data_IF_301199827247
#
_entry.id   IF_301199827247
#
_cell.length_a   1.000
_cell.length_b   1.000
_cell.length_c   1.000
_cell.angle_alpha   90.00
_cell.angle_beta   90.00
_cell.angle_gamma   90.00
#
_symmetry.space_group_name_H-M   'P 1'
#
loop_
_entity.id
_entity.type
_entity.pdbx_description
1 polymer ?
#
# COMPACT_ATOMS: atom_id res chain seq x y z
N UNK A 1 60.93 52.89 -127.27
CA UNK A 1 61.38 51.20 -127.15
C UNK A 1 60.91 50.80 -125.88
N UNK A 2 60.00 49.68 -125.86
CA UNK A 2 59.23 48.44 -125.05
C UNK A 2 59.77 48.71 -123.65
N UNK A 3 59.67 48.21 -122.81
CA UNK A 3 58.46 47.38 -122.37
C UNK A 3 58.10 47.60 -120.68
N UNK A 4 57.17 46.77 -120.49
CA UNK A 4 56.27 46.88 -119.19
C UNK A 4 57.21 45.17 -118.26
N UNK A 5 57.06 45.19 -116.86
CA UNK A 5 56.06 44.43 -116.60
C UNK A 5 56.69 44.42 -114.95
N UNK A 6 55.64 43.74 -114.36
CA UNK A 6 55.54 43.15 -113.00
C UNK A 6 55.36 44.28 -111.61
N UNK A 7 54.78 44.02 -110.48
CA UNK A 7 53.61 42.56 -110.11
C UNK A 7 52.89 43.49 -109.05
N UNK A 8 51.85 42.41 -108.76
CA UNK A 8 50.78 42.75 -107.78
C UNK A 8 50.85 41.97 -106.75
N UNK A 9 50.55 43.08 -105.54
CA UNK A 9 49.65 42.41 -104.21
C UNK A 9 50.53 42.76 -102.89
N UNK A 10 50.22 43.27 -102.19
CA UNK A 10 49.70 42.94 -100.91
C UNK A 10 49.36 44.15 -99.68
N UNK A 11 48.23 44.94 -99.78
CA UNK A 11 47.69 45.87 -98.83
C UNK A 11 47.46 45.14 -97.21
N UNK A 12 48.36 45.17 -96.78
CA UNK A 12 48.14 44.39 -95.30
C UNK A 12 46.87 45.60 -94.49
N UNK A 13 45.45 44.97 -94.35
CA UNK A 13 44.49 45.56 -93.79
C UNK A 13 44.48 45.61 -92.36
N UNK A 14 45.23 47.01 -91.70
CA UNK A 14 45.36 47.80 -90.63
C UNK A 14 44.19 47.05 -89.79
N UNK A 15 43.02 47.70 -90.55
CA UNK A 15 41.80 47.97 -89.29
C UNK A 15 41.16 46.25 -89.18
N UNK A 16 41.93 44.78 -89.56
CA UNK A 16 41.59 43.84 -89.47
C UNK A 16 42.94 43.58 -87.88
N UNK A 17 43.67 43.90 -87.91
CA UNK A 17 44.90 44.12 -86.81
C UNK A 17 43.92 44.71 -85.54
N UNK A 18 43.70 46.03 -85.55
CA UNK A 18 42.68 46.80 -84.61
C UNK A 18 41.65 46.24 -84.53
N UNK A 19 40.80 45.44 -85.05
CA UNK A 19 39.37 44.45 -84.49
C UNK A 19 40.23 43.21 -83.89
N UNK A 20 40.94 42.72 -84.52
CA UNK A 20 41.23 41.52 -83.44
C UNK A 20 42.58 41.98 -82.22
N UNK A 21 43.36 42.91 -81.96
CA UNK A 21 43.30 43.55 -80.77
C UNK A 21 42.32 43.73 -80.08
N UNK A 22 40.98 44.69 -80.46
CA UNK A 22 39.61 44.66 -79.66
C UNK A 22 38.93 43.74 -79.04
N UNK A 23 38.85 42.35 -80.16
CA UNK A 23 38.69 40.86 -79.58
C UNK A 23 39.22 40.34 -78.32
N UNK A 24 40.64 40.33 -78.78
CA UNK A 24 41.56 39.89 -77.38
C UNK A 24 41.71 40.47 -76.44
N UNK A 25 41.29 41.99 -76.00
CA UNK A 25 41.16 42.78 -75.35
C UNK A 25 39.64 42.16 -74.56
N UNK A 26 38.92 42.16 -74.92
CA UNK A 26 37.43 41.80 -74.87
C UNK A 26 37.59 40.31 -74.41
N UNK A 27 38.10 39.29 -74.91
CA UNK A 27 38.14 38.23 -74.40
C UNK A 27 38.82 38.25 -72.87
N UNK A 28 40.52 38.85 -72.51
CA UNK A 28 40.87 38.72 -71.59
C UNK A 28 40.21 40.06 -70.55
N UNK A 29 39.44 40.98 -70.84
CA UNK A 29 38.44 41.47 -69.66
C UNK A 29 37.24 40.27 -69.05
N UNK A 30 37.00 39.36 -70.41
CA UNK A 30 35.62 38.65 -69.60
C UNK A 30 36.64 37.27 -69.08
N UNK A 31 38.07 36.98 -69.23
CA UNK A 31 38.16 35.85 -68.42
C UNK A 31 38.31 36.95 -66.77
N UNK A 32 38.92 37.83 -66.98
CA UNK A 32 39.19 38.58 -65.67
C UNK A 32 38.19 38.89 -64.58
N UNK A 33 37.08 38.96 -65.25
CA UNK A 33 35.55 39.63 -64.83
C UNK A 33 34.86 38.41 -64.58
N UNK A 34 35.31 37.04 -65.33
CA UNK A 34 34.76 35.43 -64.58
C UNK A 34 35.88 35.20 -63.50
N UNK A 35 36.67 35.95 -63.75
CA UNK A 35 37.50 34.96 -62.64
C UNK A 35 37.26 35.54 -60.81
N UNK A 36 37.07 37.47 -61.42
CA UNK A 36 36.77 37.80 -60.15
C UNK A 36 35.42 37.67 -59.69
N UNK A 37 34.55 37.42 -60.20
CA UNK A 37 33.02 36.62 -60.33
C UNK A 37 33.21 35.07 -59.47
N UNK A 38 34.03 34.17 -60.21
CA UNK A 38 34.09 32.71 -59.73
C UNK A 38 34.60 32.93 -58.21
N UNK A 39 35.52 34.39 -57.60
CA UNK A 39 36.30 34.43 -56.74
C UNK A 39 35.56 35.35 -55.17
N UNK A 40 34.18 35.62 -55.81
CA UNK A 40 33.33 36.56 -55.12
C UNK A 40 32.64 35.63 -55.00
N UNK A 41 31.67 34.98 -55.33
CA UNK A 41 30.94 33.39 -55.58
C UNK A 41 31.69 32.09 -54.46
N UNK A 42 32.78 31.61 -54.83
CA UNK A 42 33.87 30.75 -53.90
C UNK A 42 34.01 31.34 -52.40
N UNK A 43 34.59 32.63 -52.68
CA UNK A 43 34.35 33.27 -50.57
C UNK A 43 33.03 33.63 -50.19
N UNK A 44 32.16 33.84 -51.07
CA UNK A 44 30.83 34.03 -50.14
C UNK A 44 30.01 32.53 -49.56
N UNK A 45 31.03 31.03 -50.78
CA UNK A 45 29.89 29.74 -50.02
C UNK A 45 31.38 29.46 -49.31
N UNK A 46 32.28 30.02 -49.16
CA UNK A 46 33.45 29.61 -48.08
C UNK A 46 32.87 29.86 -46.43
N UNK A 47 32.57 31.54 -47.05
CA UNK A 47 32.17 32.08 -45.51
C UNK A 47 30.89 31.69 -44.76
N UNK A 48 30.15 31.41 -45.88
CA UNK A 48 28.73 30.50 -45.10
C UNK A 48 28.49 29.01 -44.76
N UNK A 49 29.85 28.56 -45.10
CA UNK A 49 30.13 27.11 -44.65
C UNK A 49 30.81 27.27 -43.46
N UNK A 50 31.70 28.31 -43.08
CA UNK A 50 32.45 28.61 -41.71
C UNK A 50 31.58 28.86 -40.54
N UNK A 51 30.45 30.00 -41.00
CA UNK A 51 29.73 30.48 -39.99
C UNK A 51 28.49 29.01 -39.87
N UNK A 52 28.09 28.37 -40.74
CA UNK A 52 27.32 27.36 -40.43
C UNK A 52 28.03 26.28 -39.68
N UNK A 53 29.69 25.82 -39.86
CA UNK A 53 30.39 25.15 -39.35
C UNK A 53 30.15 25.67 -37.15
N UNK A 54 30.37 26.91 -37.05
CA UNK A 54 30.35 27.83 -36.05
C UNK A 54 28.99 27.55 -35.34
N UNK A 55 28.22 27.64 -35.89
CA UNK A 55 26.74 27.75 -35.72
C UNK A 55 26.38 25.82 -34.91
N UNK A 56 26.98 25.07 -35.58
CA UNK A 56 26.85 23.81 -35.30
C UNK A 56 27.64 22.79 -34.02
N UNK A 57 28.79 24.21 -34.15
CA UNK A 57 29.79 23.98 -32.85
C UNK A 57 29.36 24.19 -31.46
N UNK A 58 28.64 25.58 -31.44
CA UNK A 58 28.13 26.48 -30.47
C UNK A 58 26.36 25.32 -30.15
N UNK A 59 25.83 24.30 -30.84
CA UNK A 59 24.51 23.76 -30.56
C UNK A 59 25.50 22.41 -29.87
N UNK A 60 26.30 21.92 -30.62
CA UNK A 60 26.70 20.53 -29.53
C UNK A 60 27.52 20.95 -28.84
N UNK A 61 28.14 22.36 -28.21
CA UNK A 61 28.15 22.73 -26.66
C UNK A 61 27.06 22.71 -25.62
N UNK A 62 25.83 23.39 -26.32
CA UNK A 62 24.97 23.74 -25.35
C UNK A 62 24.03 21.95 -25.02
N UNK A 63 24.35 20.96 -25.94
CA UNK A 63 23.76 20.10 -26.24
C UNK A 63 24.50 19.18 -25.09
N UNK A 64 25.91 19.35 -25.01
CA UNK A 64 27.08 18.97 -24.01
C UNK A 64 26.15 19.42 -22.60
N UNK A 65 25.93 20.14 -22.25
CA UNK A 65 25.45 21.53 -21.36
C UNK A 65 24.60 20.85 -20.70
N UNK A 66 23.32 20.55 -21.32
CA UNK A 66 22.09 19.85 -21.30
C UNK A 66 22.59 18.83 -20.61
N UNK A 67 22.82 17.64 -21.28
CA UNK A 67 23.31 16.17 -20.41
C UNK A 67 24.09 16.06 -19.32
N UNK A 68 24.62 17.33 -18.95
CA UNK A 68 25.68 17.60 -17.50
C UNK A 68 24.80 18.21 -16.64
N UNK A 69 23.48 19.04 -17.00
CA UNK A 69 22.65 19.15 -15.84
C UNK A 69 21.65 18.52 -15.71
N UNK A 70 21.29 17.40 -16.25
CA UNK A 70 20.51 16.11 -16.26
C UNK A 70 21.23 15.51 -15.02
N UNK A 71 22.99 14.71 -15.86
CA UNK A 71 23.27 14.30 -14.98
C UNK A 71 23.94 14.23 -13.44
N UNK A 72 24.01 15.63 -13.39
CA UNK A 72 24.49 16.28 -11.74
C UNK A 72 23.79 15.88 -10.84
N UNK A 73 22.15 15.92 -11.24
CA UNK A 73 21.05 15.78 -10.72
C UNK A 73 20.49 14.45 -10.24
N UNK A 74 21.36 12.99 -10.89
CA UNK A 74 21.22 11.89 -10.69
C UNK A 74 21.71 11.14 -9.57
N UNK A 75 22.21 11.68 -8.51
CA UNK A 75 23.47 11.11 -7.82
C UNK A 75 22.70 10.23 -6.44
N UNK A 76 21.46 10.01 -7.04
CA UNK A 76 20.68 9.41 -5.21
C UNK A 76 19.67 7.83 -6.60
N UNK A 77 20.49 6.83 -7.00
CA UNK A 77 20.11 5.29 -6.49
C UNK A 77 20.12 4.40 -7.42
N UNK A 78 21.13 2.98 -7.33
CA UNK A 78 21.92 2.60 -7.70
C UNK A 78 21.44 1.64 -9.39
N UNK A 79 19.87 1.54 -9.63
CA UNK A 79 19.48 0.84 -10.20
C UNK A 79 18.89 1.65 -11.83
N UNK A 80 18.20 2.94 -11.70
CA UNK A 80 18.17 3.95 -12.63
C UNK A 80 19.09 4.47 -13.25
N UNK A 81 20.01 4.86 -12.43
CA UNK A 81 21.77 5.46 -12.81
C UNK A 81 22.39 4.49 -13.94
N UNK A 82 22.33 3.05 -13.58
CA UNK A 82 22.92 2.43 -14.69
C UNK A 82 22.72 2.62 -16.63
N UNK A 83 21.07 2.48 -16.76
CA UNK A 83 20.19 3.06 -17.65
C UNK A 83 20.32 4.44 -18.17
N UNK A 84 20.33 4.77 -17.53
CA UNK A 84 20.85 6.88 -17.34
C UNK A 84 22.58 6.93 -17.86
N UNK A 85 23.01 6.57 -17.33
CA UNK A 85 24.51 6.82 -17.76
C UNK A 85 25.07 6.17 -18.94
N UNK A 86 24.27 4.87 -19.37
CA UNK A 86 24.95 3.95 -20.52
C UNK A 86 24.40 4.91 -21.52
N UNK A 87 23.01 5.77 -21.42
CA UNK A 87 22.32 6.63 -21.92
C UNK A 87 22.84 8.03 -22.19
N UNK A 88 23.59 9.20 -21.51
CA UNK A 88 24.33 9.64 -21.24
C UNK A 88 25.72 9.74 -22.31
N UNK A 89 26.73 8.45 -21.63
CA UNK A 89 27.66 7.95 -22.27
C UNK A 89 27.67 8.09 -24.30
N UNK A 90 26.43 7.35 -24.45
CA UNK A 90 25.98 7.67 -25.69
C UNK A 90 25.75 8.68 -25.99
N UNK A 91 24.68 9.14 -26.01
CA UNK A 91 25.14 11.12 -26.19
C UNK A 91 26.69 11.77 -26.46
N UNK A 92 26.92 11.47 -25.07
CA UNK A 92 28.54 12.29 -25.29
C UNK A 92 29.64 11.23 -26.58
N UNK A 93 29.59 10.38 -26.56
CA UNK A 93 29.90 9.29 -27.73
C UNK A 93 29.83 10.37 -29.38
N UNK A 94 28.00 10.67 -29.70
CA UNK A 94 27.86 11.19 -30.86
C UNK A 94 28.40 12.60 -30.44
N UNK A 95 28.24 13.69 -29.63
CA UNK A 95 28.93 14.83 -29.70
C UNK A 95 30.13 14.56 -29.99
N UNK A 96 31.43 13.60 -29.33
CA UNK A 96 32.82 13.76 -29.65
C UNK A 96 33.03 12.97 -31.23
N UNK A 97 31.83 12.56 -31.59
CA UNK A 97 32.37 12.05 -33.27
C UNK A 97 31.73 13.22 -33.97
N UNK A 98 30.55 14.15 -33.95
CA UNK A 98 30.68 15.14 -34.70
C UNK A 98 31.54 16.31 -34.17
N UNK A 99 32.03 16.70 -32.99
CA UNK A 99 32.91 17.54 -33.03
C UNK A 99 34.39 17.10 -34.05
N UNK A 100 34.53 15.83 -34.35
CA UNK A 100 35.43 15.43 -34.78
C UNK A 100 35.45 16.19 -36.27
N UNK A 101 34.46 15.45 -37.00
CA UNK A 101 33.72 15.80 -38.12
C UNK A 101 33.84 17.51 -38.32
N UNK A 102 33.48 18.19 -37.59
CA UNK A 102 33.32 19.22 -37.60
C UNK A 102 34.81 19.89 -37.39
N UNK A 103 35.45 19.80 -36.75
CA UNK A 103 37.41 19.86 -36.70
C UNK A 103 37.87 19.39 -38.12
N UNK A 104 37.24 19.15 -38.91
CA UNK A 104 37.73 19.10 -40.38
C UNK A 104 37.90 20.16 -41.15
N UNK A 105 39.26 20.44 -41.61
CA UNK A 105 39.67 21.89 -41.99
C UNK A 105 38.26 22.20 -42.89
N UNK A 106 38.51 21.45 -44.50
CA UNK A 106 37.25 22.10 -45.72
C UNK A 106 36.37 21.20 -45.38
N UNK A 107 35.15 20.90 -45.10
CA UNK A 107 33.44 20.57 -44.95
C UNK A 107 33.21 20.31 -46.63
N UNK A 108 33.06 19.10 -47.69
CA UNK A 108 32.25 19.60 -48.31
C UNK A 108 30.62 19.62 -48.18
N UNK A 109 29.92 20.08 -48.78
CA UNK A 109 28.72 20.77 -49.04
C UNK A 109 27.89 19.25 -48.15
N UNK A 110 27.77 18.27 -48.35
CA UNK A 110 27.71 17.21 -48.53
C UNK A 110 27.62 16.94 -47.17
N UNK A 111 28.96 16.56 -46.65
CA UNK A 111 29.40 16.46 -45.19
C UNK A 111 29.06 17.42 -44.05
N UNK A 112 28.72 18.85 -44.57
CA UNK A 112 28.10 19.86 -43.88
C UNK A 112 26.76 19.66 -43.74
N UNK A 113 26.15 19.29 -44.51
CA UNK A 113 24.49 18.91 -44.64
C UNK A 113 24.49 18.26 -43.60
N UNK A 114 24.90 16.40 -43.94
CA UNK A 114 24.86 15.59 -42.83
C UNK A 114 25.10 15.94 -41.67
N UNK A 115 26.16 17.01 -41.07
CA UNK A 115 26.53 17.01 -39.80
C UNK A 115 25.26 17.89 -39.61
N UNK A 116 24.57 18.57 -40.34
CA UNK A 116 23.14 19.17 -40.32
C UNK A 116 22.39 18.67 -39.55
N UNK A 117 22.15 17.70 -40.19
CA UNK A 117 20.73 16.34 -40.15
C UNK A 117 21.08 15.60 -38.55
N UNK A 118 22.51 15.34 -38.47
CA UNK A 118 23.15 14.67 -36.86
C UNK A 118 22.72 15.59 -36.26
N UNK A 119 23.43 16.31 -35.99
CA UNK A 119 22.85 17.53 -35.04
C UNK A 119 21.48 17.51 -34.49
N UNK A 120 20.77 18.04 -35.63
CA UNK A 120 19.17 18.10 -35.40
C UNK A 120 18.86 16.74 -34.60
N UNK A 121 19.22 15.24 -35.03
CA UNK A 121 19.01 14.32 -34.31
C UNK A 121 19.21 14.34 -33.01
N UNK A 122 20.34 14.50 -33.03
CA UNK A 122 20.98 14.59 -31.84
C UNK A 122 20.33 15.74 -30.64
N UNK A 123 19.90 16.50 -30.99
CA UNK A 123 18.98 17.43 -30.33
C UNK A 123 17.74 17.07 -29.69
N UNK A 124 16.91 16.24 -30.97
CA UNK A 124 15.97 15.64 -30.50
C UNK A 124 16.31 14.74 -29.58
N UNK A 125 16.98 14.22 -29.55
CA UNK A 125 17.23 12.67 -28.48
C UNK A 125 17.57 13.88 -27.23
N UNK A 126 18.60 14.73 -26.99
CA UNK A 126 18.58 15.55 -25.94
C UNK A 126 17.42 15.91 -25.33
N UNK A 127 16.52 16.11 -26.30
CA UNK A 127 15.22 17.58 -25.83
C UNK A 127 14.54 16.52 -24.78
N UNK A 128 14.05 15.51 -25.68
CA UNK A 128 13.27 14.04 -25.35
C UNK A 128 13.61 13.49 -24.06
N UNK A 129 15.40 13.07 -23.88
CA UNK A 129 15.57 12.43 -22.61
C UNK A 129 15.41 13.63 -21.92
N UNK A 130 15.25 14.65 -22.03
CA UNK A 130 15.80 15.84 -20.60
C UNK A 130 14.31 15.66 -20.05
N UNK A 131 13.53 15.83 -20.89
CA UNK A 131 11.92 15.37 -20.50
C UNK A 131 11.47 14.13 -19.74
N UNK A 132 12.10 13.11 -20.51
CA UNK A 132 11.34 11.72 -19.54
C UNK A 132 12.17 11.81 -18.40
N UNK A 133 13.30 12.92 -18.22
CA UNK A 133 14.08 12.17 -17.00
C UNK A 133 12.92 13.26 -15.50
N UNK A 134 12.88 14.51 -16.09
CA UNK A 134 11.79 15.40 -15.28
C UNK A 134 10.71 14.85 -15.43
N UNK A 135 9.94 13.95 -16.10
CA UNK A 135 8.84 13.25 -15.79
C UNK A 135 9.04 12.12 -14.55
N UNK A 136 10.18 11.40 -15.05
CA UNK A 136 10.34 10.26 -14.17
C UNK A 136 10.71 10.92 -12.59
N UNK A 137 11.45 12.09 -12.00
CA UNK A 137 12.10 12.82 -11.23
C UNK A 137 10.44 13.45 -10.14
N UNK A 138 9.27 13.91 -11.28
CA UNK A 138 8.29 14.33 -10.60
C UNK A 138 7.38 12.82 -10.19
N UNK A 139 7.49 11.58 -11.29
CA UNK A 139 6.65 10.69 -10.19
C UNK A 139 7.25 9.87 -9.51
N UNK A 140 8.57 10.22 -9.21
CA UNK A 140 9.26 9.51 -7.98
C UNK A 140 8.89 10.49 -6.89
N UNK A 141 8.81 11.35 -7.15
CA UNK A 141 8.17 12.41 -5.75
C UNK A 141 7.15 12.24 -5.71
N UNK A 142 6.36 12.47 -6.01
CA UNK A 142 5.04 11.76 -6.23
C UNK A 142 4.58 10.38 -5.37
N UNK A 143 5.03 9.55 -5.88
CA UNK A 143 5.31 7.67 -5.61
C UNK A 143 6.20 7.65 -4.05
N UNK A 144 7.12 8.95 -3.40
CA UNK A 144 7.99 9.02 -2.43
C UNK A 144 6.67 9.48 -1.45
N UNK A 145 6.06 10.19 -1.69
CA UNK A 145 5.06 11.21 -0.66
C UNK A 145 3.94 9.97 -0.61
N UNK A 146 3.14 9.64 -1.63
CA UNK A 146 2.08 8.99 -1.28
C UNK A 146 2.82 7.68 -0.81
N UNK A 147 3.67 6.64 -0.70
CA UNK A 147 4.05 5.99 0.07
C UNK A 147 4.24 6.51 1.90
N UNK A 148 5.40 7.57 1.45
CA UNK A 148 5.44 7.91 2.95
C UNK A 148 3.94 8.40 4.19
N UNK A 149 3.00 8.92 3.17
CA UNK A 149 2.01 9.06 3.37
C UNK A 149 1.02 7.43 3.75
N UNK A 150 1.17 6.67 3.14
CA UNK A 150 0.42 5.39 3.27
C UNK A 150 1.09 4.78 4.81
N UNK A 151 2.52 4.77 4.18
CA UNK A 151 3.45 4.44 5.71
C UNK A 151 2.49 4.73 6.93
N UNK A 152 2.46 6.39 7.02
CA UNK A 152 1.77 6.69 8.18
C UNK A 152 0.29 7.03 8.17
N UNK A 153 -0.36 6.55 7.56
CA UNK A 153 -1.82 5.66 7.42
C UNK A 153 -2.16 4.32 8.38
N UNK A 154 -1.02 3.82 7.50
CA UNK A 154 -1.08 2.35 7.80
C UNK A 154 -0.70 1.99 9.35
N UNK A 155 0.23 2.82 9.76
CA UNK A 155 0.40 2.82 11.07
C UNK A 155 -0.25 3.36 12.16
N UNK A 156 -0.96 4.37 12.01
CA UNK A 156 -2.22 5.07 12.95
C UNK A 156 -3.38 4.14 12.53
N UNK A 157 -3.62 3.45 11.67
CA UNK A 157 -4.96 2.72 11.75
C UNK A 157 -4.12 1.53 12.07
N UNK A 158 -3.18 0.78 12.12
CA UNK A 158 -2.83 -0.72 12.91
C UNK A 158 -2.77 -0.70 14.41
N UNK A 159 -1.95 0.97 14.96
CA UNK A 159 -2.39 1.06 16.25
C UNK A 159 -3.85 1.32 17.03
N UNK A 160 -4.61 2.35 16.31
CA UNK A 160 -6.07 2.16 16.37
C UNK A 160 -6.58 0.95 16.37
N UNK A 161 -6.41 0.10 15.97
CA UNK A 161 -7.04 -1.80 15.33
C UNK A 161 -6.66 -2.40 16.82
N UNK A 162 -5.24 -2.10 16.82
CA UNK A 162 -5.09 -2.70 18.50
C UNK A 162 -5.81 -2.13 19.82
N UNK A 163 -5.56 -0.75 19.69
CA UNK A 163 -6.33 -0.79 21.05
C UNK A 163 -7.83 -0.82 20.50
N UNK A 164 -8.54 -1.11 20.21
CA UNK A 164 -9.42 -1.15 19.89
C UNK A 164 -10.06 -3.21 20.05
N UNK A 165 -8.83 -3.70 20.36
CA UNK A 165 -9.10 -5.12 19.92
C UNK A 165 -8.95 -5.30 21.38
N UNK A 166 -7.94 -4.23 21.49
CA UNK A 166 -7.70 -4.65 23.17
C UNK A 166 -8.93 -3.89 24.25
N UNK A 167 -9.37 -2.79 23.61
CA UNK A 167 -10.91 -2.51 24.49
C UNK A 167 -11.63 -3.18 24.46
N UNK A 168 -12.14 -4.02 23.19
CA UNK A 168 -12.80 -4.80 22.82
C UNK A 168 -13.03 -6.23 24.23
N UNK A 169 -11.92 -6.67 23.60
CA UNK A 169 -11.71 -7.86 25.27
C UNK A 169 -11.85 -7.36 26.56
N UNK A 170 -11.05 -5.79 27.02
CA UNK A 170 -11.89 -5.87 28.02
C UNK A 170 -13.20 -5.56 28.54
N UNK A 171 -13.75 -5.25 27.54
CA UNK A 171 -15.30 -4.89 27.71
C UNK A 171 -16.18 -5.86 27.60
N UNK A 172 -15.88 -6.88 26.82
CA UNK A 172 -16.42 -8.07 27.24
C UNK A 172 -15.89 -9.36 28.01
N UNK A 173 -14.96 -9.18 28.97
CA UNK A 173 -14.77 -9.31 30.50
C UNK A 173 -15.50 -8.74 31.05
N UNK A 174 -15.32 -7.62 31.21
CA UNK A 174 -16.41 -6.56 32.12
C UNK A 174 -17.92 -6.94 31.83
N UNK A 175 -19.03 -7.35 30.98
CA UNK A 175 -19.91 -7.48 30.28
C UNK A 175 -20.21 -8.88 30.86
N UNK A 176 -19.12 -9.86 30.82
CA UNK A 176 -19.34 -11.37 30.71
C UNK A 176 -19.64 -11.47 32.37
N UNK A 177 -18.87 -11.08 33.43
CA UNK A 177 -18.61 -10.68 34.63
C UNK A 177 -20.22 -10.13 35.37
N UNK A 178 -20.61 -9.15 34.83
CA UNK A 178 -21.38 -7.95 34.79
C UNK A 178 -22.99 -8.70 34.57
N UNK A 179 -22.84 -9.64 33.51
CA UNK A 179 -23.64 -10.03 33.12
C UNK A 179 -24.65 -11.51 33.98
N UNK A 180 -23.54 -11.79 34.99
CA UNK A 180 -23.49 -13.30 35.40
C UNK A 180 -24.73 -12.67 36.24
N UNK A 181 -25.88 -14.06 36.37
CA UNK A 181 -27.10 -14.39 37.49
C UNK A 181 -26.58 -14.46 38.93
N UNK A 182 -26.87 -13.40 39.64
CA UNK A 182 -26.68 -13.68 41.21
C UNK A 182 -27.71 -14.07 42.31
N UNK A 183 -27.35 -14.72 43.25
CA UNK A 183 -28.19 -15.08 44.01
C UNK A 183 -28.81 -13.79 44.76
N UNK A 184 -30.44 -13.51 44.71
CA UNK A 184 -30.77 -12.49 45.61
C UNK A 184 -31.05 -12.95 47.26
N UNK A 185 -31.77 -13.81 47.69
CA UNK A 185 -32.51 -14.70 48.66
C UNK A 185 -32.84 -15.72 48.52
N UNK A 186 -32.77 -17.00 49.14
CA UNK A 186 -32.75 -17.90 49.04
C UNK A 186 -33.33 -18.59 50.00
N UNK A 187 -34.24 -19.89 50.25
CA UNK A 187 -34.56 -20.82 51.13
C UNK A 187 -34.90 -22.01 50.69
N UNK A 188 -34.45 -22.77 51.58
CA UNK A 188 -34.68 -24.34 51.72
C UNK A 188 -35.26 -25.38 52.24
N UNK A 189 -36.68 -25.89 51.68
CA UNK A 189 -37.52 -26.89 52.94
C UNK A 189 -37.41 -27.83 52.38
N UNK A 190 -37.32 -28.82 53.11
CA UNK A 190 -37.35 -30.28 52.96
C UNK A 190 -38.85 -31.05 53.58
N UNK A 191 -39.17 -32.46 52.14
CA UNK A 191 -40.94 -32.04 52.22
C UNK A 191 -40.69 -33.79 52.35
N UNK A 192 -41.61 -34.27 53.61
CA UNK A 192 -41.46 -35.79 53.08
C UNK A 192 -43.21 -35.61 51.88
N UNK A 193 -42.87 -36.76 51.33
CA UNK A 193 -44.33 -36.89 50.42
C UNK A 193 -44.90 -37.96 51.04
N UNK A 194 -46.19 -38.07 51.33
CA UNK A 194 -46.96 -39.42 51.93
C UNK A 194 -47.75 -39.93 51.20
N UNK A 195 -47.82 -41.08 51.17
CA UNK A 195 -48.85 -42.04 50.43
C UNK A 195 -49.89 -41.25 49.20
N UNK A 196 -50.32 -40.69 49.26
CA UNK A 196 -51.21 -39.53 49.10
C UNK A 196 -50.80 -38.80 47.82
N UNK A 197 -49.94 -38.52 47.94
CA UNK A 197 -48.97 -37.32 47.02
C UNK A 197 -48.77 -36.19 47.70
N UNK A 198 -49.08 -36.23 49.07
CA UNK A 198 -49.29 -34.83 49.98
C UNK A 198 -47.85 -34.39 50.17
N UNK A 199 -47.21 -33.15 49.91
CA UNK A 199 -46.30 -32.90 50.63
C UNK A 199 -46.30 -32.21 51.98
N UNK A 200 -45.54 -32.64 52.85
CA UNK A 200 -45.36 -32.03 54.13
C UNK A 200 -43.96 -31.61 54.40
N UNK A 201 -43.66 -30.17 54.81
CA UNK A 201 -43.00 -29.52 55.47
C UNK A 201 -42.09 -30.51 57.04
N UNK A 202 -40.79 -30.80 56.64
CA UNK A 202 -40.18 -31.66 57.77
C UNK A 202 -38.36 -30.91 58.21
N UNK A 203 -38.30 -30.67 59.14
CA UNK A 203 -36.60 -30.56 59.32
C UNK A 203 -36.19 -31.60 60.64
N UNK A 204 -36.77 -33.12 60.23
CA UNK A 204 -35.99 -34.48 60.27
C UNK A 204 -35.49 -34.52 59.05
N UNK A 205 -34.50 -35.61 58.93
CA UNK A 205 -33.86 -36.46 58.52
C UNK A 205 -34.29 -37.55 57.56
N UNK A 206 -34.84 -38.29 58.77
CA UNK A 206 -35.72 -39.75 58.51
C UNK A 206 -36.42 -39.63 57.41
N UNK A 207 -37.95 -39.02 57.64
CA UNK A 207 -39.09 -38.78 56.79
C UNK A 207 -38.54 -37.81 55.65
N UNK A 208 -37.56 -36.79 55.41
CA UNK A 208 -37.35 -35.80 53.94
C UNK A 208 -37.05 -37.07 53.02
N UNK A 209 -37.65 -36.33 51.84
CA UNK A 209 -37.67 -37.17 50.51
C UNK A 209 -37.41 -36.51 49.46
N UNK A 210 -37.46 -34.82 49.70
CA UNK A 210 -37.48 -33.81 48.65
C UNK A 210 -37.11 -32.63 49.44
N UNK A 211 -36.44 -31.62 48.99
CA UNK A 211 -35.92 -30.48 48.88
C UNK A 211 -36.44 -29.33 48.21
N UNK A 212 -37.33 -28.31 48.20
CA UNK A 212 -37.15 -27.20 47.27
C UNK A 212 -36.69 -26.31 47.55
N UNK A 213 -36.26 -25.31 47.21
CA UNK A 213 -34.96 -24.43 46.77
C UNK A 213 -35.67 -23.42 45.86
N UNK A 214 -36.47 -22.42 46.95
CA UNK A 214 -36.90 -21.12 46.47
C UNK A 214 -36.21 -20.01 46.55
N UNK A 215 -35.68 -19.51 45.20
CA UNK A 215 -34.98 -18.39 45.30
C UNK A 215 -35.39 -17.38 44.48
N UNK A 216 -34.99 -15.69 44.79
CA UNK A 216 -34.53 -14.97 43.78
C UNK A 216 -33.81 -14.79 43.09
N UNK A 217 -33.48 -13.72 41.88
CA UNK A 217 -32.20 -13.43 41.37
C UNK A 217 -32.14 -11.97 41.93
N UNK A 218 -31.06 -11.45 42.07
CA UNK A 218 -30.68 -10.15 42.02
C UNK A 218 -30.75 -9.05 40.70
N UNK A 219 -31.68 -8.16 40.68
CA UNK A 219 -32.03 -7.18 39.84
C UNK A 219 -30.46 -6.84 38.77
N UNK A 220 -30.28 -7.41 37.50
CA UNK A 220 -29.22 -7.21 36.47
C UNK A 220 -29.45 -6.83 35.37
N UNK A 221 -29.81 -5.72 34.65
CA UNK A 221 -30.25 -4.75 33.56
C UNK A 221 -28.90 -5.28 32.85
N UNK A 222 -27.49 -5.66 32.66
CA UNK A 222 -26.66 -6.51 31.90
C UNK A 222 -27.36 -8.06 31.69
N UNK A 223 -27.87 -9.09 32.35
CA UNK A 223 -27.90 -10.35 32.27
C UNK A 223 -28.96 -9.98 30.89
N UNK A 224 -28.60 -11.01 30.39
CA UNK A 224 -29.84 -11.47 29.05
C UNK A 224 -30.99 -11.76 29.71
N UNK A 225 -32.36 -11.44 28.88
CA UNK A 225 -33.67 -11.76 29.61
C UNK A 225 -33.74 -13.42 28.88
N UNK A 226 -34.63 -14.04 29.47
CA UNK A 226 -35.46 -15.28 28.58
C UNK A 226 -34.56 -16.68 29.24
N UNK A 227 -34.36 -17.50 28.71
CA UNK A 227 -34.32 -18.98 29.57
C UNK A 227 -32.60 -19.38 29.77
N UNK A 228 -32.78 -19.40 31.18
CA UNK A 228 -31.15 -19.77 31.53
C UNK A 228 -31.05 -20.74 32.04
N UNK A 229 -29.97 -22.34 31.90
CA UNK A 229 -30.05 -23.35 32.56
C UNK A 229 -29.36 -22.95 34.09
N UNK A 230 -29.95 -23.67 34.76
CA UNK A 230 -29.65 -23.25 36.25
C UNK A 230 -28.88 -24.75 36.79
N UNK A 231 -27.89 -24.88 37.12
CA UNK A 231 -27.44 -25.84 37.71
C UNK A 231 -27.34 -26.05 39.42
N UNK A 232 -27.58 -26.82 39.88
CA UNK A 232 -27.49 -27.07 41.57
C UNK A 232 -26.67 -28.18 41.75
N UNK A 233 -25.77 -27.60 42.50
CA UNK A 233 -24.70 -28.96 43.32
C UNK A 233 -25.16 -28.81 44.94
N UNK A 234 -25.35 -30.42 45.53
CA UNK A 234 -25.82 -30.31 46.88
C UNK A 234 -24.44 -31.16 47.31
N UNK A 235 -23.97 -30.18 48.04
CA UNK A 235 -22.99 -30.94 49.42
C UNK A 235 -23.74 -31.69 50.52
N UNK A 236 -23.29 -32.68 51.13
CA UNK A 236 -24.13 -33.36 51.94
C UNK A 236 -23.28 -33.07 53.16
N UNK A 237 -23.72 -33.36 54.13
CA UNK A 237 -23.12 -33.21 55.83
C UNK A 237 -21.45 -33.43 56.23
N UNK A 238 -21.45 -34.88 55.19
CA UNK A 238 -20.15 -35.23 55.08
C UNK A 238 -19.24 -34.45 54.21
N UNK A 239 -19.35 -33.59 53.44
CA UNK A 239 -18.95 -32.82 52.43
C UNK A 239 -18.58 -33.38 51.14
N UNK A 240 -19.43 -34.05 51.08
CA UNK A 240 -19.51 -35.16 49.18
C UNK A 240 -20.45 -34.58 48.41
N UNK A 241 -20.37 -33.97 47.46
CA UNK A 241 -21.17 -33.93 46.49
C UNK A 241 -21.75 -34.98 45.98
N UNK A 242 -23.78 -35.05 46.49
CA UNK A 242 -24.35 -35.71 45.54
C UNK A 242 -24.86 -35.50 44.48
N UNK A 243 -24.45 -37.29 43.68
CA UNK A 243 -24.00 -37.17 41.80
C UNK A 243 -24.97 -37.83 41.66
N UNK A 244 -26.10 -37.84 41.57
CA UNK A 244 -26.97 -38.57 40.61
C UNK A 244 -26.65 -39.84 39.42
N UNK A 245 -27.39 -41.20 39.18
CA UNK A 245 -26.62 -41.71 38.38
C UNK A 245 -26.50 -41.18 36.91
N UNK A 246 -27.75 -40.66 36.80
CA UNK A 246 -27.66 -39.45 35.27
C UNK A 246 -26.67 -37.72 35.22
N UNK A 247 -26.08 -37.89 36.02
CA UNK A 247 -25.42 -36.67 36.30
C UNK A 247 -24.68 -35.99 35.48
N UNK A 248 -24.76 -35.11 34.95
CA UNK A 248 -23.65 -34.90 33.82
C UNK A 248 -22.50 -33.60 34.31
N UNK A 249 -21.54 -33.12 33.52
CA UNK A 249 -20.55 -31.84 33.60
C UNK A 249 -20.96 -30.64 33.20
N UNK A 250 -20.61 -29.88 33.77
CA UNK A 250 -21.23 -28.26 33.42
C UNK A 250 -19.47 -27.51 33.68
N UNK A 251 -19.61 -26.64 32.59
CA UNK A 251 -18.05 -25.48 33.04
C UNK A 251 -18.51 -24.68 34.26
N UNK A 252 -17.94 -24.14 35.34
CA UNK A 252 -18.31 -23.03 35.45
C UNK A 252 -17.01 -22.08 36.39
N UNK A 253 -16.93 -20.65 36.53
CA UNK A 253 -15.64 -20.37 36.70
C UNK A 253 -14.31 -20.84 36.61
N UNK A 254 -14.52 -21.18 35.47
CA UNK A 254 -13.05 -22.06 34.37
C UNK A 254 -13.22 -23.20 34.85
N UNK A 255 -13.91 -24.20 35.87
CA UNK A 255 -13.79 -25.18 36.00
C UNK A 255 -15.27 -26.50 35.57
N UNK A 256 -14.51 -27.83 35.38
CA UNK A 256 -15.52 -28.20 34.77
C UNK A 256 -15.99 -29.20 36.11
N UNK A 257 -17.45 -29.03 36.07
CA UNK A 257 -17.93 -29.21 37.63
C UNK A 257 -19.00 -30.57 37.27
N UNK A 258 -19.54 -31.34 38.06
CA UNK A 258 -20.98 -32.23 38.27
C UNK A 258 -21.68 -31.36 38.94
N UNK A 259 -23.16 -31.54 38.32
CA UNK A 259 -24.31 -31.23 38.98
C UNK A 259 -24.97 -32.33 40.12
N UNK A 260 -25.81 -31.80 40.49
CA UNK A 260 -26.95 -32.71 41.32
C UNK A 260 -28.26 -32.76 40.81
N UNK A 261 -28.65 -31.67 40.23
CA UNK A 261 -29.67 -31.42 39.24
C UNK A 261 -29.34 -30.34 38.45
N UNK A 262 -30.00 -30.41 37.39
CA UNK A 262 -30.42 -29.29 36.13
C UNK A 262 -31.98 -29.01 35.80
N UNK A 263 -32.10 -27.44 35.69
CA UNK A 263 -33.02 -27.10 35.27
C UNK A 263 -32.88 -26.11 34.91
N UNK A 264 -34.25 -25.55 33.70
CA UNK A 264 -33.90 -23.92 32.95
C UNK A 264 -35.19 -22.87 33.86
N UNK A 265 -34.84 -22.10 34.09
CA UNK A 265 -35.59 -20.91 34.27
C UNK A 265 -35.81 -19.80 33.37
N UNK A 266 -37.11 -18.90 33.41
CA UNK A 266 -36.80 -17.87 32.49
C UNK A 266 -36.66 -16.31 33.33
N UNK A 267 -35.71 -16.00 33.07
CA UNK A 267 -35.06 -14.58 33.99
C UNK A 267 -35.58 -13.28 33.18
N UNK A 268 -36.37 -12.69 33.90
CA UNK A 268 -37.15 -11.74 33.68
C UNK A 268 -36.71 -9.87 34.16
N UNK A 269 -35.77 -9.86 34.74
CA UNK A 269 -35.34 -8.88 36.10
C UNK A 269 -36.64 -7.90 36.36
N UNK A 270 -37.44 -8.90 37.06
CA UNK A 270 -38.58 -8.38 37.81
C UNK A 270 -38.79 -8.58 39.28
N UNK A 271 -37.93 -9.55 39.64
CA UNK A 271 -38.32 -10.09 41.18
C UNK A 271 -38.67 -11.27 41.15
N UNK A 272 -39.03 -11.67 40.18
CA UNK A 272 -39.76 -12.85 40.13
C UNK A 272 -38.77 -14.22 41.38
N UNK A 273 -39.51 -15.11 41.95
CA UNK A 273 -38.97 -15.94 42.71
C UNK A 273 -39.48 -17.30 41.87
N UNK A 274 -38.61 -18.34 41.75
CA UNK A 274 -38.19 -19.46 41.05
C UNK A 274 -37.74 -20.91 42.41
N UNK A 275 -38.55 -22.00 41.76
CA UNK A 275 -38.35 -22.72 42.78
C UNK A 275 -37.99 -24.00 41.86
N UNK A 276 -36.65 -25.11 42.88
CA UNK A 276 -36.13 -25.81 41.96
C UNK A 276 -36.87 -26.91 43.31
N UNK A 277 -37.47 -28.09 42.37
CA UNK A 277 -37.59 -29.45 43.05
C UNK A 277 -37.04 -30.66 43.08
N UNK A 278 -36.10 -31.01 43.83
CA UNK A 278 -35.17 -32.41 43.96
C UNK A 278 -35.72 -33.07 44.90
N UNK A 279 -35.67 -34.52 44.32
CA UNK A 279 -36.38 -35.38 45.12
C UNK A 279 -35.04 -36.40 45.13
N UNK A 280 -34.31 -37.02 46.45
CA UNK A 280 -33.29 -37.28 47.05
C UNK A 280 -33.48 -39.25 46.49
N UNK A 281 -32.42 -39.76 45.54
CA UNK A 281 -33.06 -40.93 45.55
C UNK A 281 -32.81 -41.66 46.31
N UNK A 282 -31.60 -41.38 47.34
CA UNK A 282 -31.13 -41.78 48.54
C UNK A 282 -31.57 -41.07 50.26
N UNK A 283 -31.63 -41.92 51.13
CA UNK A 283 -32.07 -40.92 52.76
C UNK A 283 -31.08 -40.13 52.88
N UNK A 284 -32.10 -38.96 53.05
CA UNK A 284 -31.09 -37.86 53.83
C UNK A 284 -30.33 -38.39 55.13
N UNK A 285 -28.85 -38.01 55.47
CA UNK A 285 -28.25 -37.81 56.92
C UNK A 285 -29.18 -36.73 57.66
N UNK A 286 -28.80 -36.62 58.84
CA UNK A 286 -29.14 -35.73 59.64
C UNK A 286 -27.17 -34.81 59.53
N UNK A 287 -27.64 -33.53 59.81
CA UNK A 287 -26.83 -32.53 59.65
C UNK A 287 -27.18 -31.23 58.51
N UNK A 288 -26.12 -30.60 58.11
CA UNK A 288 -25.95 -29.45 57.58
C UNK A 288 -25.59 -29.55 56.27
N UNK A 289 -26.89 -29.18 55.12
CA UNK A 289 -26.66 -28.98 53.81
C UNK A 289 -25.85 -27.67 52.88
N UNK A 290 -25.17 -28.22 52.10
CA UNK A 290 -24.86 -26.75 51.21
C UNK A 290 -24.88 -26.77 49.91
N UNK A 291 -26.03 -25.86 49.23
CA UNK A 291 -26.51 -25.50 48.16
C UNK A 291 -25.75 -24.56 47.56
N UNK A 292 -25.45 -24.92 46.16
CA UNK A 292 -24.66 -24.38 45.51
C UNK A 292 -25.61 -23.83 44.20
N UNK A 293 -25.69 -22.56 43.76
CA UNK A 293 -26.28 -22.66 42.16
C UNK A 293 -25.71 -22.02 41.59
N UNK A 294 -25.68 -22.37 40.03
CA UNK A 294 -24.46 -21.83 38.41
C UNK A 294 -25.71 -21.24 37.36
N UNK A 295 -24.86 -20.44 37.06
CA UNK A 295 -25.79 -19.79 35.48
C UNK A 295 -24.82 -19.65 34.90
N UNK A 296 -25.26 -19.42 33.32
CA UNK A 296 -24.25 -18.82 32.53
C UNK A 296 -22.51 -19.23 32.48
N UNK A 297 -22.35 -20.36 33.34
CA UNK A 297 -21.15 -20.87 33.82
C UNK A 297 -20.42 -19.95 35.14
N UNK A 298 -20.88 -19.14 35.64
CA UNK A 298 -20.58 -18.19 36.52
C UNK A 298 -21.49 -18.83 37.95
N UNK A 299 -21.02 -18.92 39.38
CA UNK A 299 -21.47 -18.89 40.60
C UNK A 299 -22.76 -18.13 40.68
N UNK A 300 -23.90 -18.54 40.84
CA UNK A 300 -25.06 -17.59 41.52
C UNK A 300 -24.88 -17.00 42.97
N UNK A 301 -24.70 -18.50 43.62
CA UNK A 301 -24.41 -18.15 45.16
C UNK A 301 -24.55 -19.48 45.79
N UNK A 302 -24.52 -19.33 47.03
CA UNK A 302 -24.66 -20.43 48.12
C UNK A 302 -25.84 -20.37 49.54
N UNK A 303 -26.55 -21.43 49.77
CA UNK A 303 -27.33 -21.21 50.49
C UNK A 303 -27.34 -22.90 51.32
N UNK A 304 -27.81 -22.95 52.40
CA UNK A 304 -27.58 -24.17 53.47
C UNK A 304 -29.01 -24.67 54.21
N UNK A 305 -29.11 -25.68 54.68
CA UNK A 305 -30.01 -26.01 55.21
C UNK A 305 -29.69 -27.21 56.46
N UNK A 306 -30.62 -27.35 57.42
CA UNK A 306 -30.12 -28.11 58.67
C UNK A 306 -31.57 -29.28 58.65
N UNK A 307 -30.91 -30.76 58.80
CA UNK A 307 -32.48 -31.31 59.00
C UNK A 307 -31.46 -32.33 60.60
N UNK A 308 -32.18 -32.93 61.17
CA UNK A 308 -32.13 -33.42 62.87
C UNK A 308 -32.28 -34.58 62.65
#
# INVERSE_FOLDING_TARGET
MENKTGQNTNRKNSNVIYFLIAVVVALLGTDVYLYMQKKSDVAKIVYQKEDEKHRLQTELDSLEAQIQQVNSVSEGKTKLNAAMQARNDSLQAKIKVLRRALAKGQLSVAELKQAQEDVKQLRYFVTKYTADIEDLKRQNASLTTERDTLKTNLATVSQKATTLAQQNEELNTKVKVASALKLGAAEVTAYKVKGSGKEVDVNRAGPAKKIKVNFNIASNAVAEKGSHDIFMRIIDPAGNLIVPADSGTFTADGQDLQYTYRTSIDFKDDGSTYTLDWVNPDKFQKGEYTVLLYADGYTMGKTSFRLK
#
